data_IF_690774743971
#
_entry.id   IF_690774743971
#
_cell.length_a   1.000
_cell.length_b   1.000
_cell.length_c   1.000
_cell.angle_alpha   90.00
_cell.angle_beta   90.00
_cell.angle_gamma   90.00
#
_symmetry.space_group_name_H-M   'P 1'
#
loop_
_entity.id
_entity.type
_entity.pdbx_description
1 polymer ?
#
# COMPACT_ATOMS: atom_id res chain seq x y z
N UNK A 1 -14.18 -4.27 0.48
CA UNK A 1 -14.05 -4.63 1.61
C UNK A 1 -13.26 -5.68 2.37
N UNK A 2 -13.30 -6.61 1.40
CA UNK A 2 -12.45 -7.90 2.07
C UNK A 2 -10.33 -7.97 1.78
N UNK A 3 -10.28 -6.88 1.10
CA UNK A 3 -8.83 -6.33 1.35
C UNK A 3 -7.93 -5.64 2.66
N UNK A 4 -8.88 -5.22 3.19
CA UNK A 4 -7.92 -4.62 4.31
C UNK A 4 -8.23 -5.12 5.25
N UNK A 5 -9.04 -5.84 5.62
CA UNK A 5 -8.60 -6.66 6.87
C UNK A 5 -8.09 -8.42 7.35
N UNK A 6 -7.20 -8.44 6.26
CA UNK A 6 -6.11 -9.84 6.27
C UNK A 6 -4.66 -8.96 6.33
N UNK A 7 -4.37 -8.29 7.32
CA UNK A 7 -3.54 -8.01 8.22
C UNK A 7 -3.61 -7.92 9.59
N UNK A 8 -4.24 -8.67 10.42
CA UNK A 8 -3.75 -9.40 11.35
C UNK A 8 -3.63 -10.60 11.94
N UNK A 9 -2.58 -11.27 11.23
CA UNK A 9 -1.85 -12.70 11.92
C UNK A 9 -0.18 -12.65 11.72
N UNK A 10 0.85 -11.62 11.27
CA UNK A 10 1.75 -11.77 10.93
C UNK A 10 2.82 -12.68 10.18
N UNK A 11 1.95 -13.68 9.51
CA UNK A 11 2.80 -14.62 8.71
C UNK A 11 2.13 -14.31 7.32
N UNK A 12 1.97 -13.26 6.90
CA UNK A 12 1.26 -12.77 5.46
C UNK A 12 2.98 -11.10 5.31
N UNK A 13 3.64 -11.70 4.18
CA UNK A 13 4.94 -10.70 4.24
C UNK A 13 3.88 -9.34 3.76
N UNK A 14 4.30 -8.39 4.20
CA UNK A 14 3.77 -7.03 4.12
C UNK A 14 4.34 -6.78 2.56
N UNK A 15 2.91 -6.45 2.01
CA UNK A 15 2.69 -6.51 0.26
C UNK A 15 2.55 -4.68 0.30
N UNK A 16 3.55 -4.45 -0.52
CA UNK A 16 2.97 -2.48 -1.31
C UNK A 16 1.71 -3.12 -1.61
N UNK A 17 0.59 -1.52 -1.17
CA UNK A 17 -0.29 -1.73 -1.63
C UNK A 17 -0.62 -0.26 -2.86
N UNK A 18 -0.40 -0.69 -3.98
CA UNK A 18 -0.56 0.97 -5.25
C UNK A 18 -1.79 0.66 -5.96
N UNK A 19 -2.29 2.19 -5.78
CA UNK A 19 -3.47 2.44 -6.05
C UNK A 19 -3.17 3.53 -7.66
N UNK A 20 -3.42 2.58 -8.73
CA UNK A 20 -2.96 3.45 -10.15
C UNK A 20 -4.20 4.32 -10.22
N UNK A 21 -3.83 5.58 -10.70
CA UNK A 21 -4.90 6.65 -11.37
C UNK A 21 -5.10 7.26 -9.98
N UNK A 22 -4.56 7.88 -9.60
CA UNK A 22 -4.84 9.01 -8.81
C UNK A 22 -5.83 9.82 -8.01
N UNK A 23 -6.21 10.06 -9.64
CA UNK A 23 -7.36 11.37 -9.51
C UNK A 23 -8.79 10.39 -9.78
N UNK A 24 -8.74 9.15 -9.97
CA UNK A 24 -9.83 8.51 -10.14
C UNK A 24 -10.34 8.13 -8.47
N UNK A 25 -8.95 7.62 -7.86
CA UNK A 25 -9.05 7.30 -6.56
C UNK A 25 -9.65 8.22 -5.81
N UNK A 26 -8.84 9.43 -5.42
CA UNK A 26 -9.02 10.51 -5.10
C UNK A 26 -10.52 10.69 -5.08
N UNK A 27 -11.46 10.67 -6.22
CA UNK A 27 -12.95 10.80 -6.28
C UNK A 27 -13.56 9.77 -6.03
N UNK A 28 -13.26 8.47 -5.59
CA UNK A 28 -13.81 7.53 -5.10
C UNK A 28 -13.79 7.26 -3.97
N UNK A 29 -12.60 7.53 -3.30
CA UNK A 29 -12.65 7.63 -1.77
C UNK A 29 -11.71 8.39 -1.03
N UNK A 30 -12.01 9.19 -0.39
CA UNK A 30 -11.36 9.96 0.31
C UNK A 30 -10.64 9.57 1.41
N UNK A 31 -9.56 9.22 1.67
CA UNK A 31 -8.62 7.85 2.87
C UNK A 31 -8.60 9.19 3.92
N UNK A 32 -8.34 10.34 3.30
CA UNK A 32 -8.15 11.32 4.58
C UNK A 32 -9.81 11.60 5.22
N UNK A 33 -10.68 11.58 4.68
CA UNK A 33 -12.00 11.92 5.24
C UNK A 33 -11.85 10.28 6.64
N UNK A 34 -11.73 8.99 5.59
CA UNK A 34 -11.92 7.86 6.63
C UNK A 34 -11.07 8.16 7.76
N UNK A 35 -10.17 8.51 7.75
CA UNK A 35 -8.99 8.88 8.90
C UNK A 35 -9.93 9.41 9.63
N UNK A 36 -9.99 11.02 10.00
CA UNK A 36 -10.78 11.77 10.09
C UNK A 36 -11.86 11.55 11.10
N UNK A 37 -12.72 10.96 10.48
CA UNK A 37 -14.10 9.84 10.84
C UNK A 37 -13.45 9.13 11.95
N UNK A 38 -12.45 8.50 11.91
CA UNK A 38 -11.88 7.42 13.15
C UNK A 38 -12.51 6.19 12.14
N UNK A 39 -12.92 5.99 10.78
CA UNK A 39 -13.14 4.72 10.49
C UNK A 39 -11.62 3.90 10.37
N UNK A 40 -10.61 4.64 9.83
CA UNK A 40 -9.08 4.12 9.53
C UNK A 40 -8.67 4.75 10.74
N UNK A 41 -7.56 4.05 10.90
CA UNK A 41 -6.22 4.92 11.58
C UNK A 41 -5.43 5.94 10.49
N UNK A 42 -4.56 7.17 11.10
CA UNK A 42 -4.07 7.93 10.85
C UNK A 42 -2.59 7.12 9.98
N UNK A 43 -2.42 6.37 10.58
CA UNK A 43 -0.67 5.09 10.45
C UNK A 43 -1.01 4.59 8.59
N UNK A 44 -2.61 4.34 8.79
CA UNK A 44 -2.89 3.23 7.76
C UNK A 44 -2.99 3.99 6.64
N UNK A 45 -3.01 5.58 6.18
CA UNK A 45 -2.56 5.95 4.99
C UNK A 45 -1.48 5.72 4.37
N UNK A 46 -0.32 5.63 5.40
CA UNK A 46 1.12 5.30 4.76
C UNK A 46 0.76 3.90 4.64
N UNK A 47 -0.15 3.07 4.42
CA UNK A 47 -0.30 1.75 4.00
C UNK A 47 -0.46 1.61 2.39
N UNK A 48 -0.81 2.68 1.81
CA UNK A 48 -1.67 3.12 0.32
C UNK A 48 -0.75 3.96 -0.63
N UNK A 49 -0.31 3.80 -1.41
CA UNK A 49 0.75 4.54 -2.12
C UNK A 49 0.05 4.78 -3.58
N UNK A 50 0.07 5.23 -3.92
CA UNK A 50 -0.54 6.44 -5.61
C UNK A 50 0.19 6.47 -6.70
N UNK A 51 0.32 5.79 -7.49
CA UNK A 51 1.00 6.14 -8.98
C UNK A 51 -0.21 6.62 -10.30
N UNK A 52 0.67 7.05 -11.00
CA UNK A 52 -0.04 7.47 -12.46
C UNK A 52 0.48 7.05 -13.42
N UNK A 53 1.70 6.04 -12.95
CA UNK A 53 2.28 5.97 -13.99
C UNK A 53 3.33 4.82 -14.21
N UNK A 54 3.82 3.35 -14.42
CA UNK A 54 4.34 2.64 -14.59
C UNK A 54 5.12 2.09 -13.64
N UNK A 55 6.39 3.67 -13.88
CA UNK A 55 7.83 4.00 -12.94
C UNK A 55 7.05 4.64 -12.25
N UNK A 56 6.44 5.27 -12.14
CA UNK A 56 6.22 5.24 -10.44
C UNK A 56 5.79 4.14 -9.56
N UNK A 57 4.72 3.40 -10.11
CA UNK A 57 4.66 1.98 -8.87
C UNK A 57 6.02 1.41 -9.01
N UNK A 58 6.75 1.51 -9.98
CA UNK A 58 7.81 0.75 -9.53
C UNK A 58 8.83 0.76 -8.59
N UNK A 59 9.14 2.59 -8.29
CA UNK A 59 9.69 3.47 -7.07
C UNK A 59 8.83 2.88 -6.50
N UNK A 60 7.46 2.85 -6.57
CA UNK A 60 7.22 2.27 -4.41
C UNK A 60 7.99 0.89 -4.48
N UNK A 61 7.44 0.02 -5.08
CA UNK A 61 7.85 -1.26 -4.77
C UNK A 61 9.51 -1.39 -4.53
N UNK A 62 10.56 -0.63 -5.28
CA UNK A 62 11.44 -0.55 -5.02
C UNK A 62 11.94 0.25 -3.63
N UNK A 63 11.41 1.60 -3.20
CA UNK A 63 11.34 1.49 -1.58
C UNK A 63 10.75 1.35 -0.62
N UNK A 64 9.50 0.32 -0.95
CA UNK A 64 9.62 -1.06 0.24
C UNK A 64 10.31 -2.03 0.12
N UNK A 65 10.97 -2.37 -0.81
CA UNK A 65 12.09 -3.47 -0.70
C UNK A 65 13.21 -3.11 0.11
N UNK A 66 13.77 -1.56 -0.24
CA UNK A 66 14.55 -1.48 0.34
C UNK A 66 14.72 -0.77 1.84
N UNK A 67 13.53 -0.61 2.80
CA UNK A 67 13.53 -0.67 3.58
C UNK A 67 13.51 -1.93 4.11
N UNK A 68 13.27 -2.89 4.24
CA UNK A 68 14.10 -3.90 4.85
C UNK A 68 15.06 -4.75 4.64
N UNK A 69 16.08 -4.46 5.28
CA UNK A 69 17.74 -4.75 4.86
C UNK A 69 17.50 -6.50 5.15
N UNK A 70 16.81 -7.53 5.14
CA UNK A 70 16.92 -8.58 5.72
C UNK A 70 15.29 -9.76 4.98
N UNK A 71 15.15 -9.16 3.40
CA UNK A 71 14.51 -10.36 2.94
C UNK A 71 15.26 -10.77 1.79
N UNK A 72 15.38 -12.06 2.06
CA UNK A 72 15.93 -13.17 1.03
C UNK A 72 14.42 -13.36 -0.33
N UNK A 73 15.17 -12.74 -1.21
CA UNK A 73 14.47 -12.70 -2.46
C UNK A 73 14.24 -14.26 -2.92
N UNK A 74 12.91 -15.24 -2.57
CA UNK A 74 13.02 -15.83 -3.77
C UNK A 74 13.68 -16.43 -5.36
N UNK A 75 14.31 -17.06 -5.18
CA UNK A 75 14.99 -17.33 -6.50
C UNK A 75 13.86 -17.55 -7.57
N UNK A 76 13.85 -17.18 -8.60
CA UNK A 76 12.85 -17.75 -9.43
C UNK A 76 13.61 -18.94 -10.26
N UNK A 77 12.68 -20.03 -9.86
CA UNK A 77 13.12 -20.99 -11.37
C UNK A 77 11.65 -21.87 -12.23
#
# INVERSE_FOLDING_TARGET
FDALTLRQTKRMQEIPIILYGREYWKSVVNFQFLADEGVIADSHLDLVDFADTPQEAWGVIERFHQLEPGGETPSKQ
#
